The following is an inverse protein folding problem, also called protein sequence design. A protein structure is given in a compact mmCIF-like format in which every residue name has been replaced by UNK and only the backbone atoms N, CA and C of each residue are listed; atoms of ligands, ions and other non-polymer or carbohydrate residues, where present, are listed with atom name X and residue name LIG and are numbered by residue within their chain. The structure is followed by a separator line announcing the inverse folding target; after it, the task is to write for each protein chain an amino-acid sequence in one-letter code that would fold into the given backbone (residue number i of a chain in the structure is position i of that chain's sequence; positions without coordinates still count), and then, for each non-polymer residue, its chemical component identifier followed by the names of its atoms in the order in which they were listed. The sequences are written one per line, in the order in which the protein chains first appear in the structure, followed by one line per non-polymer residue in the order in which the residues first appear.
data_IF_787271238514
#
_entry.id   IF_787271238514
#
_cell.length_a   1.000
_cell.length_b   1.000
_cell.length_c   1.000
_cell.angle_alpha   90.00
_cell.angle_beta   90.00
_cell.angle_gamma   90.00
#
_symmetry.space_group_name_H-M   'P 1'
#
loop_
_entity.id
_entity.type
_entity.pdbx_description
1 polymer ?
#
# COMPACT_ATOMS: atom_id res chain seq x y z
N UNK A 1 -56.17 45.41 -31.57
CA UNK A 1 -55.71 43.85 -30.83
C UNK A 1 -55.65 42.75 -32.11
N UNK A 2 -56.18 42.74 -33.01
CA UNK A 2 -55.72 41.87 -33.81
C UNK A 2 -54.39 41.10 -34.37
N UNK A 3 -53.34 41.98 -33.94
CA UNK A 3 -52.16 41.68 -34.84
C UNK A 3 -50.91 41.16 -33.51
N UNK A 4 -51.56 41.16 -32.03
CA UNK A 4 -51.03 41.03 -30.93
C UNK A 4 -51.06 39.19 -30.55
N UNK A 5 -51.83 38.82 -31.16
CA UNK A 5 -52.13 36.95 -30.90
C UNK A 5 -51.38 36.73 -32.33
N UNK A 6 -51.01 36.94 -33.20
CA UNK A 6 -50.19 36.72 -34.47
C UNK A 6 -48.74 36.56 -34.24
N UNK A 7 -48.53 37.92 -33.44
CA UNK A 7 -46.78 38.17 -32.86
C UNK A 7 -46.90 37.34 -31.32
N UNK A 8 -47.95 36.79 -30.52
CA UNK A 8 -47.76 35.74 -29.72
C UNK A 8 -47.72 34.37 -30.21
N UNK A 9 -48.18 34.00 -31.41
CA UNK A 9 -47.82 32.44 -31.94
C UNK A 9 -46.38 32.76 -33.19
N UNK A 10 -46.21 33.92 -33.18
CA UNK A 10 -45.20 33.39 -34.19
C UNK A 10 -43.85 33.32 -33.22
N UNK A 11 -43.69 34.43 -32.59
CA UNK A 11 -42.84 33.95 -31.02
C UNK A 11 -42.84 32.36 -30.31
N UNK A 12 -43.88 31.86 -30.51
CA UNK A 12 -44.04 30.38 -29.75
C UNK A 12 -43.51 29.50 -30.25
N UNK A 13 -43.48 29.88 -31.73
CA UNK A 13 -43.09 28.84 -33.04
C UNK A 13 -41.78 28.70 -32.69
N UNK A 14 -41.01 30.06 -33.28
CA UNK A 14 -39.59 29.94 -32.85
C UNK A 14 -38.70 29.61 -31.59
N UNK A 15 -39.75 29.33 -30.87
CA UNK A 15 -38.94 28.93 -29.29
C UNK A 15 -39.02 27.68 -29.73
N UNK A 16 -40.01 26.95 -30.65
CA UNK A 16 -40.34 25.31 -30.78
C UNK A 16 -38.80 24.93 -31.49
N UNK A 17 -38.38 26.01 -32.43
CA UNK A 17 -37.55 25.24 -33.66
C UNK A 17 -36.20 25.47 -32.71
N UNK A 18 -35.83 26.19 -32.13
CA UNK A 18 -34.44 26.32 -31.11
C UNK A 18 -33.94 25.08 -30.25
N UNK A 19 -35.16 23.50 -30.30
CA UNK A 19 -34.21 22.43 -29.50
C UNK A 19 -33.95 21.72 -30.54
N UNK A 20 -33.37 21.77 -31.91
CA UNK A 20 -33.57 20.56 -32.82
C UNK A 20 -31.49 20.17 -32.91
N UNK A 21 -30.96 21.57 -32.22
CA UNK A 21 -29.20 21.46 -33.06
C UNK A 21 -28.79 20.57 -31.57
N UNK A 22 -29.41 20.79 -30.63
CA UNK A 22 -28.53 20.31 -29.30
C UNK A 22 -28.88 18.39 -29.86
N UNK A 23 -29.91 18.02 -30.10
CA UNK A 23 -30.04 16.61 -30.29
C UNK A 23 -29.07 15.80 -31.12
N UNK A 24 -28.37 16.67 -32.43
CA UNK A 24 -27.21 16.12 -32.84
C UNK A 24 -26.04 15.86 -32.45
N UNK A 25 -25.94 17.23 -31.46
CA UNK A 25 -24.83 17.46 -30.78
C UNK A 25 -24.43 16.09 -29.81
N UNK A 26 -25.21 16.43 -29.17
CA UNK A 26 -25.25 15.29 -28.37
C UNK A 26 -25.46 13.38 -28.74
N UNK A 27 -25.96 13.08 -29.75
CA UNK A 27 -25.68 11.98 -30.54
C UNK A 27 -24.20 11.76 -31.05
N UNK A 28 -23.91 13.01 -31.87
CA UNK A 28 -22.29 12.99 -31.85
C UNK A 28 -21.55 13.05 -30.75
N UNK A 29 -21.70 13.71 -29.50
CA UNK A 29 -20.85 13.42 -28.14
C UNK A 29 -20.97 11.45 -27.54
N UNK A 30 -22.27 11.49 -27.97
CA UNK A 30 -22.33 9.85 -27.33
C UNK A 30 -21.75 9.05 -28.22
N UNK A 31 -21.80 9.09 -29.51
CA UNK A 31 -21.03 8.50 -30.77
C UNK A 31 -19.55 8.16 -30.13
N UNK A 32 -18.87 9.47 -30.04
CA UNK A 32 -17.69 9.70 -29.67
C UNK A 32 -17.33 9.19 -28.31
N UNK A 33 -18.11 8.73 -26.94
CA UNK A 33 -18.05 8.75 -25.65
C UNK A 33 -18.10 6.67 -25.89
N UNK A 34 -18.47 6.88 -26.72
CA UNK A 34 -18.45 5.01 -26.95
C UNK A 34 -17.33 4.47 -27.99
N UNK A 35 -16.91 5.43 -28.57
CA UNK A 35 -15.38 5.10 -29.37
C UNK A 35 -14.48 4.77 -27.96
N UNK A 36 -14.34 6.00 -27.31
CA UNK A 36 -13.31 6.63 -26.25
C UNK A 36 -13.70 4.83 -25.03
N UNK A 37 -14.72 4.38 -24.98
CA UNK A 37 -15.06 3.88 -24.42
C UNK A 37 -14.25 2.71 -24.46
N UNK A 38 -14.74 1.90 -25.66
CA UNK A 38 -14.05 0.85 -26.19
C UNK A 38 -12.54 0.84 -26.48
N UNK A 39 -12.06 1.64 -26.96
CA UNK A 39 -10.21 1.95 -26.55
C UNK A 39 -10.11 2.10 -25.37
N UNK A 40 -10.56 2.40 -24.48
CA UNK A 40 -9.98 2.16 -23.29
C UNK A 40 -9.83 0.83 -22.91
N UNK A 41 -10.91 -0.12 -23.01
CA UNK A 41 -11.56 -1.22 -22.72
C UNK A 41 -10.63 -2.10 -23.47
N UNK A 42 -10.48 -2.01 -24.36
CA UNK A 42 -9.56 -2.76 -25.25
C UNK A 42 -8.01 -2.56 -24.40
N UNK A 43 -7.51 -1.35 -24.03
CA UNK A 43 -6.63 -1.34 -23.35
C UNK A 43 -6.45 -2.27 -22.01
N UNK A 44 -7.73 -1.72 -21.38
CA UNK A 44 -7.66 -2.74 -19.82
C UNK A 44 -7.24 -4.14 -20.60
N UNK A 45 -8.57 -4.19 -20.86
CA UNK A 45 -8.35 -6.03 -21.06
C UNK A 45 -7.33 -6.44 -21.48
N UNK A 46 -6.20 -5.87 -22.43
CA UNK A 46 -5.10 -6.16 -22.80
C UNK A 46 -3.81 -6.57 -21.66
N UNK A 47 -4.32 -5.38 -21.01
CA UNK A 47 -3.34 -5.35 -19.66
C UNK A 47 -3.96 -5.57 -18.43
N UNK A 48 -5.27 -6.23 -18.26
CA UNK A 48 -5.35 -7.13 -16.96
C UNK A 48 -4.77 -8.00 -16.95
N UNK A 49 -3.83 -7.92 -16.30
CA UNK A 49 -2.81 -9.13 -15.47
C UNK A 49 -2.20 -8.57 -14.13
N UNK A 50 -2.57 -9.31 -13.30
CA UNK A 50 -2.12 -8.80 -12.10
C UNK A 50 -0.95 -10.21 -11.56
N UNK A 51 0.78 -9.73 -11.86
CA UNK A 51 1.49 -10.91 -11.34
C UNK A 51 0.96 -11.37 -10.09
N UNK A 52 0.72 -12.17 -9.65
CA UNK A 52 1.32 -12.74 -7.95
C UNK A 52 1.30 -14.01 -7.97
N UNK A 53 2.44 -14.42 -8.04
CA UNK A 53 3.49 -15.80 -7.59
C UNK A 53 2.51 -16.42 -6.63
N UNK A 54 2.74 -17.68 -6.77
CA UNK A 54 2.42 -18.59 -5.85
C UNK A 54 2.78 -18.41 -4.12
N UNK A 55 2.90 -18.43 -3.09
CA UNK A 55 2.83 -18.33 -1.82
C UNK A 55 3.90 -19.57 -1.66
N UNK A 56 5.23 -19.06 -0.62
CA UNK A 56 5.64 -20.26 -0.23
C UNK A 56 5.01 -21.35 0.31
N UNK A 57 5.65 -22.87 0.19
CA UNK A 57 4.94 -23.59 0.92
C UNK A 57 4.79 -23.42 2.58
N UNK A 58 5.96 -22.88 2.78
CA UNK A 58 6.33 -22.45 4.23
C UNK A 58 5.15 -21.46 4.98
N UNK A 59 4.85 -20.43 4.15
CA UNK A 59 3.34 -19.11 4.26
C UNK A 59 2.32 -19.39 3.98
N UNK A 60 2.55 -20.20 3.38
CA UNK A 60 1.02 -21.56 2.83
C UNK A 60 0.21 -21.66 3.89
N UNK A 61 0.70 -22.92 4.80
CA UNK A 61 0.61 -23.43 6.11
C UNK A 61 0.03 -22.55 6.67
N UNK A 62 0.58 -21.14 7.23
CA UNK A 62 0.01 -19.72 8.39
C UNK A 62 -0.44 -18.85 7.20
N UNK A 63 -0.82 -18.70 6.21
CA UNK A 63 -2.18 -18.08 5.44
C UNK A 63 -3.18 -18.66 5.20
N UNK A 64 -3.75 -20.13 5.10
CA UNK A 64 -4.54 -20.97 4.88
C UNK A 64 -5.66 -20.84 5.76
N UNK A 65 -5.61 -20.28 6.81
CA UNK A 65 -6.53 -19.57 7.94
C UNK A 65 -7.21 -18.42 7.41
N UNK A 66 -6.81 -17.89 6.61
CA UNK A 66 -6.64 -16.22 6.10
C UNK A 66 -7.67 -16.08 4.97
N UNK A 67 -9.03 -16.24 4.90
CA UNK A 67 -9.97 -16.33 4.33
C UNK A 67 -10.27 -14.71 3.28
N UNK A 68 -9.52 -13.69 4.22
CA UNK A 68 -10.04 -12.37 3.45
C UNK A 68 -8.88 -12.24 2.33
N UNK A 69 -7.35 -13.00 2.48
CA UNK A 69 -6.28 -13.36 1.55
C UNK A 69 -6.69 -14.01 0.51
N UNK A 70 -7.25 -14.83 0.29
CA UNK A 70 -7.74 -16.24 -0.58
C UNK A 70 -9.06 -15.36 -1.15
N UNK A 71 -10.08 -14.42 -0.73
CA UNK A 71 -10.79 -13.99 -1.59
C UNK A 71 -10.47 -13.03 -2.26
N UNK A 72 -9.62 -12.15 -1.76
CA UNK A 72 -8.78 -10.81 -2.52
C UNK A 72 -7.95 -11.29 -3.81
N UNK A 73 -7.14 -12.37 -3.36
CA UNK A 73 -6.47 -12.83 -4.63
C UNK A 73 -7.10 -13.89 -5.69
N UNK A 74 -8.04 -14.36 -5.14
CA UNK A 74 -8.90 -14.69 -6.43
C UNK A 74 -9.85 -13.74 -7.15
N UNK A 75 -10.13 -12.46 -6.58
CA UNK A 75 -11.23 -11.56 -7.15
C UNK A 75 -9.80 -10.68 -7.80
N UNK A 76 -8.62 -10.62 -7.58
CA UNK A 76 -7.64 -10.08 -8.54
C UNK A 76 -7.64 -10.92 -9.82
N UNK A 77 -7.32 -12.20 -9.93
CA UNK A 77 -6.89 -13.36 -11.05
C UNK A 77 -7.97 -13.29 -11.51
N UNK A 78 -9.50 -12.98 -11.45
CA UNK A 78 -10.50 -13.19 -12.29
C UNK A 78 -10.93 -11.61 -13.40
N UNK A 79 -10.71 -12.02 -14.56
CA UNK A 79 -10.68 -11.37 -15.39
C UNK A 79 -11.54 -11.10 -16.01
N UNK A 80 -12.94 -9.34 -15.48
CA UNK A 80 -14.23 -9.41 -15.67
C UNK A 80 -14.72 -9.89 -17.23
N UNK A 81 -15.52 -10.32 -17.93
CA UNK A 81 -15.96 -10.02 -19.54
C UNK A 81 -16.77 -9.42 -19.83
N UNK A 82 -16.84 -8.80 -20.67
CA UNK A 82 -17.92 -7.71 -21.49
C UNK A 82 -17.55 -6.20 -21.32
N UNK A 83 -18.68 -5.81 -20.79
CA UNK A 83 -18.15 -3.73 -20.87
C UNK A 83 -17.26 -3.32 -19.78
N UNK A 84 -17.00 -1.73 -19.93
CA UNK A 84 -16.02 -1.15 -18.98
C UNK A 84 -17.09 -1.39 -17.64
N UNK A 85 -18.19 -1.40 -17.81
CA UNK A 85 -19.34 -0.95 -16.55
C UNK A 85 -18.74 -2.35 -15.72
N UNK A 86 -18.62 -3.84 -16.40
CA UNK A 86 -18.17 -4.80 -15.64
C UNK A 86 -16.56 -4.67 -14.61
N UNK A 87 -15.79 -4.16 -15.73
CA UNK A 87 -14.36 -3.85 -15.17
C UNK A 87 -14.45 -2.36 -14.08
N UNK A 88 -15.20 -1.32 -13.81
CA UNK A 88 -15.43 -0.67 -12.95
C UNK A 88 -16.07 -1.30 -11.65
N UNK A 89 -16.96 -2.44 -11.82
CA UNK A 89 -17.79 -3.01 -10.63
C UNK A 89 -17.02 -4.02 -10.43
N UNK A 90 -16.04 -4.76 -11.25
CA UNK A 90 -14.72 -5.22 -10.65
C UNK A 90 -13.92 -4.82 -9.93
N UNK A 91 -13.01 -3.85 -10.47
CA UNK A 91 -12.06 -2.93 -9.32
C UNK A 91 -12.48 -2.70 -8.11
N UNK A 92 -14.40 -2.14 -7.99
CA UNK A 92 -14.95 -2.05 -6.95
C UNK A 92 -14.99 -3.11 -5.73
N UNK A 93 -15.48 -4.17 -6.25
CA UNK A 93 -15.39 -5.38 -5.81
C UNK A 93 -13.71 -6.14 -5.07
N UNK A 94 -12.85 -5.36 -5.96
CA UNK A 94 -11.11 -5.68 -5.38
C UNK A 94 -10.99 -4.75 -4.69
N UNK A 95 -11.45 -3.54 -4.31
CA UNK A 95 -11.37 -2.65 -3.30
C UNK A 95 -11.92 -2.75 -1.90
N UNK A 96 -13.66 -3.51 -2.19
CA UNK A 96 -13.79 -4.00 -1.16
C UNK A 96 -13.06 -5.25 -0.33
N UNK A 97 -12.64 -5.93 -1.35
CA UNK A 97 -11.87 -6.86 -0.31
C UNK A 97 -10.45 -6.96 -0.23
N UNK A 98 -10.21 -5.66 -0.70
CA UNK A 98 -8.62 -5.08 -0.44
C UNK A 98 -8.83 -4.63 0.84
N UNK A 99 -10.13 -3.99 1.79
CA UNK A 99 -10.27 -3.38 2.69
C UNK A 99 -10.44 -4.38 3.77
N UNK A 100 -11.19 -5.50 3.53
CA UNK A 100 -11.61 -6.52 4.50
C UNK A 100 -10.11 -7.44 4.55
N UNK A 101 -8.72 -7.19 4.48
CA UNK A 101 -7.89 -7.65 4.40
C UNK A 101 -7.19 -7.09 5.93
N UNK A 102 -7.58 -6.13 6.22
CA UNK A 102 -6.87 -5.29 7.57
C UNK A 102 -7.76 -5.73 8.81
N UNK A 103 -8.85 -6.77 8.63
CA UNK A 103 -10.41 -6.91 9.92
C UNK A 103 -9.59 -8.25 10.37
N UNK A 104 -9.46 -8.75 9.93
CA UNK A 104 -8.72 -10.68 10.38
C UNK A 104 -7.66 -11.23 10.04
N UNK A 105 -6.36 -10.24 10.21
CA UNK A 105 -5.15 -10.62 10.01
C UNK A 105 -4.53 -11.84 11.06
N UNK A 106 -4.10 -12.54 10.66
CA UNK A 106 -3.58 -13.96 11.62
C UNK A 106 -2.84 -13.36 12.55
N UNK A 107 -2.67 -13.71 13.99
CA UNK A 107 -1.97 -13.39 15.04
C UNK A 107 -0.37 -13.25 14.88
N UNK A 108 -0.01 -14.29 14.13
CA UNK A 108 1.31 -14.26 13.48
C UNK A 108 1.95 -13.40 12.16
N UNK A 109 1.04 -12.26 11.73
CA UNK A 109 1.32 -11.58 10.85
C UNK A 109 0.45 -10.57 11.36
N UNK A 110 -0.25 -10.60 12.26
CA UNK A 110 -0.52 -8.96 12.88
C UNK A 110 0.67 -8.18 13.31
N UNK A 111 1.70 -8.10 12.41
CA UNK A 111 2.55 -7.09 13.02
C UNK A 111 2.27 -5.42 12.24
N UNK A 112 3.35 -4.18 12.64
CA UNK A 112 2.73 -3.51 11.87
C UNK A 112 3.31 -3.21 10.43
N UNK A 113 4.32 -3.52 10.26
CA UNK A 113 5.10 -3.64 9.28
C UNK A 113 4.10 -4.65 7.95
N UNK A 114 3.36 -5.47 8.55
CA UNK A 114 2.16 -6.36 7.59
C UNK A 114 1.47 -5.61 7.29
N UNK A 115 0.47 -4.78 8.57
CA UNK A 115 -0.44 -3.70 8.04
C UNK A 115 -0.12 -2.90 7.25
N UNK A 116 0.83 -2.15 7.46
CA UNK A 116 2.12 -0.59 6.52
C UNK A 116 2.00 -1.33 4.92
N UNK A 117 1.83 -2.68 4.77
CA UNK A 117 2.16 -3.20 3.67
C UNK A 117 0.73 -3.51 2.80
N UNK A 118 -0.25 -3.87 3.81
CA UNK A 118 -1.47 -4.14 3.02
C UNK A 118 -2.05 -2.67 2.62
N UNK A 119 -2.04 -1.42 3.86
CA UNK A 119 -2.55 -0.21 3.39
C UNK A 119 -2.28 0.14 2.02
N UNK A 120 -0.56 0.13 1.68
CA UNK A 120 -0.12 0.36 0.52
C UNK A 120 -0.77 -0.25 -0.32
N UNK A 121 -1.29 -1.85 -0.58
CA UNK A 121 -2.12 -2.43 -1.58
C UNK A 121 -3.26 -1.79 -1.94
N UNK A 122 -3.59 -1.50 -0.81
CA UNK A 122 -5.42 -0.90 -0.36
C UNK A 122 -5.30 0.25 -1.21
N UNK A 123 -4.40 1.21 -1.01
CA UNK A 123 -4.55 2.35 -1.85
C UNK A 123 -3.93 2.37 -3.45
N UNK A 124 -3.38 1.67 -3.75
CA UNK A 124 -2.82 1.32 -4.99
C UNK A 124 -4.04 0.52 -5.56
N UNK A 125 -5.21 0.11 -5.09
CA UNK A 125 -6.05 -0.51 -5.50
C UNK A 125 -7.23 0.98 -5.69
N UNK A 126 -7.28 1.45 -4.71
CA UNK A 126 -8.08 2.74 -4.84
C UNK A 126 -7.70 4.00 -5.83
N UNK A 127 -6.30 4.29 -5.94
CA UNK A 127 -5.69 5.04 -7.32
C UNK A 127 -6.46 3.48 -8.51
N UNK A 128 -6.56 2.98 -8.73
CA UNK A 128 -6.74 2.07 -9.83
C UNK A 128 -8.61 2.58 -9.90
N UNK A 129 -9.42 2.46 -8.71
CA UNK A 129 -10.85 2.58 -9.01
C UNK A 129 -10.90 4.20 -9.18
N UNK A 130 -9.93 4.78 -8.76
CA UNK A 130 -10.39 6.33 -8.93
C UNK A 130 -9.95 6.66 -11.01
N UNK A 131 -9.14 5.83 -11.53
CA UNK A 131 -8.87 6.45 -12.75
C UNK A 131 -9.53 6.00 -13.54
N UNK A 132 -10.26 4.50 -13.28
CA UNK A 132 -11.48 3.89 -14.39
C UNK A 132 -12.33 4.32 -14.24
N UNK A 133 -12.28 5.43 -12.90
CA UNK A 133 -14.09 5.89 -12.89
C UNK A 133 -14.01 7.11 -13.27
N UNK A 134 -12.73 7.66 -13.88
CA UNK A 134 -12.91 9.10 -14.43
C UNK A 134 -13.92 9.26 -15.80
N UNK A 135 -14.29 10.00 -15.58
CA UNK A 135 -15.02 10.61 -17.32
C UNK A 135 -13.94 10.86 -18.63
N UNK A 136 -13.39 11.35 -18.05
CA UNK A 136 -12.04 11.42 -18.87
C UNK A 136 -10.98 10.41 -18.38
N UNK A 137 -10.85 8.73 -18.91
CA UNK A 137 -9.91 7.86 -18.68
C UNK A 137 -8.65 7.90 -19.33
N UNK A 138 -7.74 7.58 -18.26
CA UNK A 138 -6.34 7.89 -18.52
C UNK A 138 -5.92 6.80 -18.40
N UNK A 139 -5.57 6.08 -19.91
CA UNK A 139 -5.41 4.94 -20.03
C UNK A 139 -3.52 4.57 -19.50
N UNK A 140 -2.80 5.21 -19.54
CA UNK A 140 -1.36 4.94 -19.09
C UNK A 140 -1.35 4.70 -17.52
N UNK A 141 -2.33 5.72 -16.78
CA UNK A 141 -2.49 5.43 -16.03
C UNK A 141 -3.47 4.38 -14.81
N UNK A 142 -4.08 3.27 -15.98
CA UNK A 142 -4.50 2.67 -15.68
C UNK A 142 -3.14 1.53 -15.99
N UNK A 143 -2.82 1.63 -16.67
CA UNK A 143 -1.44 0.03 -16.65
C UNK A 143 -0.49 0.39 -15.74
N UNK A 144 -0.20 1.67 -15.55
CA UNK A 144 0.62 1.53 -14.20
C UNK A 144 0.27 1.71 -12.83
N UNK A 145 -1.32 1.56 -12.64
CA UNK A 145 -1.91 1.17 -11.67
C UNK A 145 -1.69 -0.40 -11.47
N UNK A 146 -1.81 -1.38 -12.52
CA UNK A 146 -2.35 -2.52 -12.33
C UNK A 146 -0.93 -3.06 -12.02
N UNK A 147 0.27 -2.41 -12.77
CA UNK A 147 1.55 -2.90 -12.49
C UNK A 147 2.03 -2.41 -11.14
N UNK A 148 1.57 -1.74 -10.56
CA UNK A 148 2.12 -1.10 -9.56
C UNK A 148 1.02 -1.84 -7.80
N UNK A 149 0.15 -2.80 -8.97
CA UNK A 149 -0.62 -3.47 -7.56
C UNK A 149 -0.12 -4.69 -7.47
N UNK A 150 1.01 -5.61 -8.78
CA UNK A 150 1.15 -6.27 -8.92
C UNK A 150 2.39 -6.34 -8.17
N UNK A 151 3.05 -5.28 -7.86
CA UNK A 151 4.52 -5.27 -7.31
C UNK A 151 4.39 -4.77 -5.80
N UNK A 152 2.89 -4.80 -5.45
CA UNK A 152 2.83 -4.65 -3.87
C UNK A 152 2.42 -5.61 -2.96
N UNK A 153 1.23 -6.08 -4.08
CA UNK A 153 1.10 -7.43 -3.50
C UNK A 153 2.36 -8.42 -3.46
N UNK A 154 3.19 -8.72 -4.33
CA UNK A 154 4.54 -9.53 -4.46
C UNK A 154 5.26 -8.38 -3.19
N UNK A 155 5.64 -7.67 -3.00
CA UNK A 155 6.17 -6.97 -1.22
C UNK A 155 5.72 -7.56 -0.48
N UNK A 156 4.30 -7.21 -0.52
CA UNK A 156 3.47 -7.85 1.34
C UNK A 156 3.57 -9.48 0.91
N UNK A 157 3.43 -10.11 -0.24
CA UNK A 157 4.05 -11.82 -0.09
C UNK A 157 5.22 -11.91 0.80
N UNK A 158 6.52 -10.74 -0.14
CA UNK A 158 8.02 -11.36 0.34
C UNK A 158 8.29 -10.53 1.67
N UNK A 159 6.71 -9.64 2.57
CA UNK A 159 6.81 -9.24 3.65
C UNK A 159 6.49 -10.85 4.88
N UNK A 160 5.31 -11.65 4.21
CA UNK A 160 4.85 -12.55 4.91
C UNK A 160 5.77 -13.60 4.89
N UNK A 161 6.81 -13.38 3.75
CA UNK A 161 7.93 -14.99 3.80
C UNK A 161 9.21 -14.52 4.52
N UNK A 162 9.33 -13.39 4.47
CA UNK A 162 10.40 -12.77 5.58
C UNK A 162 10.09 -13.09 7.34
N UNK A 163 9.00 -12.90 7.35
CA UNK A 163 8.34 -13.08 9.13
C UNK A 163 8.67 -14.69 9.28
N UNK A 164 8.41 -15.57 8.08
CA UNK A 164 8.27 -17.13 8.61
C UNK A 164 9.74 -17.58 8.61
N UNK A 165 10.84 -16.75 7.70
CA UNK A 165 11.71 -17.39 7.69
C UNK A 165 12.39 -16.66 8.66
N UNK A 166 12.36 -15.63 10.00
CA UNK A 166 12.39 -15.13 10.59
C UNK A 166 11.90 -16.15 11.93
N UNK A 167 11.37 -16.69 11.55
CA UNK A 167 10.32 -17.57 13.20
C UNK A 167 10.99 -18.90 12.92
N UNK A 168 11.67 -19.48 11.88
CA UNK A 168 12.54 -20.59 11.59
C UNK A 168 13.88 -20.10 11.99
N UNK A 169 14.76 -19.33 12.22
CA UNK A 169 15.82 -18.82 13.08
C UNK A 169 15.95 -19.34 14.41
N UNK A 170 17.00 -20.68 14.82
CA UNK A 170 16.44 -21.18 16.08
C UNK A 170 17.40 -20.02 16.99
N UNK A 171 17.13 -19.91 18.02
CA UNK A 171 18.25 -19.14 19.36
C UNK A 171 19.07 -19.83 19.78
N UNK A 172 20.77 -19.09 19.71
CA UNK A 172 21.38 -19.39 20.23
C UNK A 172 21.70 -19.73 21.44
N UNK A 173 22.13 -20.22 22.03
CA UNK A 173 22.69 -20.81 23.36
C UNK A 173 23.36 -20.55 24.62
N UNK A 174 22.44 -19.30 25.30
CA UNK A 174 22.72 -17.73 25.99
C UNK A 174 22.15 -16.81 25.39
N UNK A 175 21.06 -16.71 24.47
CA UNK A 175 20.53 -15.49 23.68
C UNK A 175 19.72 -15.04 24.79
N UNK A 176 19.12 -16.10 25.50
CA UNK A 176 17.78 -15.61 26.11
C UNK A 176 18.38 -15.27 27.38
N UNK A 177 19.17 -15.33 27.94
CA UNK A 177 20.43 -14.96 29.01
C UNK A 177 20.60 -13.47 28.94
N UNK A 178 21.24 -13.11 27.83
CA UNK A 178 21.55 -11.92 27.24
C UNK A 178 20.36 -10.90 27.21
N UNK A 179 19.58 -11.19 26.34
CA UNK A 179 18.02 -10.00 26.06
C UNK A 179 17.60 -10.50 27.83
N UNK A 180 17.43 -11.17 28.63
CA UNK A 180 17.11 -11.09 30.11
C UNK A 180 18.17 -9.97 31.10
N UNK A 181 19.45 -9.62 30.86
CA UNK A 181 20.35 -9.20 31.22
C UNK A 181 19.88 -8.01 31.01
N UNK A 182 19.85 -7.29 29.63
CA UNK A 182 19.97 -6.35 29.04
C UNK A 182 18.18 -5.56 29.18
N UNK A 183 17.36 -6.61 29.55
CA UNK A 183 15.59 -5.71 29.75
C UNK A 183 16.41 -5.49 31.56
N UNK A 184 16.86 -6.32 32.08
CA UNK A 184 17.01 -6.06 33.71
C UNK A 184 17.80 -4.69 33.67
N UNK A 185 18.80 -4.35 33.42
CA UNK A 185 19.55 -3.20 33.01
C UNK A 185 18.85 -2.02 32.64
N UNK A 186 18.01 -2.38 31.51
CA UNK A 186 16.92 -1.19 31.10
C UNK A 186 15.99 -0.80 32.14
N UNK A 187 15.56 -1.64 32.41
CA UNK A 187 14.70 -1.58 34.01
C UNK A 187 15.50 -0.96 35.08
N UNK A 188 16.04 -1.33 35.31
CA UNK A 188 17.21 -0.76 36.81
C UNK A 188 17.58 0.70 36.60
N UNK A 189 17.57 1.21 35.38
CA UNK A 189 17.71 2.78 34.58
C UNK A 189 17.02 3.35 33.47
N UNK A 190 15.88 3.66 34.30
CA UNK A 190 15.27 4.13 33.54
C UNK A 190 15.38 5.48 32.64
N UNK A 191 15.81 6.42 33.35
CA UNK A 191 16.76 7.56 32.79
C UNK A 191 17.72 7.40 31.89
N UNK A 192 18.09 6.38 31.58
CA UNK A 192 18.69 6.30 30.22
C UNK A 192 18.25 5.46 28.77
N UNK A 193 16.92 5.57 29.11
CA UNK A 193 16.05 5.39 27.77
C UNK A 193 15.78 6.12 27.18
N UNK A 194 16.01 6.14 25.88
CA UNK A 194 16.32 7.90 25.06
C UNK A 194 14.18 7.72 24.69
N UNK A 195 14.11 9.21 25.22
CA UNK A 195 12.80 9.79 25.30
C UNK A 195 12.22 9.92 23.67
N UNK A 196 11.24 9.56 23.06
CA UNK A 196 10.73 9.75 21.38
C UNK A 196 10.90 10.83 20.99
N UNK A 197 11.47 12.33 22.06
CA UNK A 197 11.69 13.77 22.16
C UNK A 197 13.17 13.74 21.61
N UNK A 198 13.91 13.10 22.58
CA UNK A 198 15.31 13.33 22.45
C UNK A 198 16.04 13.49 21.30
N UNK A 199 15.24 12.22 19.73
CA UNK A 199 15.90 12.57 18.64
C UNK A 199 15.99 13.81 17.93
N UNK A 200 16.01 14.86 18.21
CA UNK A 200 15.78 16.33 17.64
C UNK A 200 16.71 17.47 17.87
N UNK A 201 17.41 17.10 19.32
CA UNK A 201 18.29 18.11 19.78
C UNK A 201 19.49 17.66 20.58
N UNK A 202 20.58 17.03 20.14
CA UNK A 202 21.69 16.99 21.09
C UNK A 202 23.11 17.13 19.97
N UNK A 203 23.65 18.24 20.60
CA UNK A 203 25.36 18.50 19.31
C UNK A 203 26.09 17.37 20.23
N UNK A 204 26.66 17.21 19.13
CA UNK A 204 27.96 15.94 19.40
C UNK A 204 28.78 16.07 20.27
N UNK A 205 28.18 14.87 21.32
CA UNK A 205 28.99 14.92 22.32
C UNK A 205 30.92 14.39 22.08
N UNK A 206 31.59 15.53 22.79
CA UNK A 206 32.96 15.23 21.96
C UNK A 206 33.95 14.02 23.13
N UNK A 207 34.52 13.28 22.26
CA UNK A 207 35.34 12.26 23.09
C UNK A 207 35.74 12.62 24.12
N UNK A 208 35.69 11.71 25.47
CA UNK A 208 36.31 11.90 26.33
C UNK A 208 37.83 11.33 26.11
N UNK A 209 38.63 12.31 27.00
CA UNK A 209 39.91 11.74 26.63
C UNK A 209 40.11 11.01 28.08
N UNK A 210 40.56 9.77 27.69
CA UNK A 210 41.55 9.08 28.81
C UNK A 210 42.71 9.49 29.17
N UNK A 211 43.08 9.90 30.13
CA UNK A 211 44.15 10.01 31.25
C UNK A 211 45.12 8.50 31.47
N UNK A 212 46.15 8.61 31.43
CA UNK A 212 47.33 7.49 30.86
C UNK A 212 46.84 7.09 32.69
N UNK A 213 47.42 5.84 32.88
CA UNK A 213 47.39 5.30 34.19
C UNK A 213 48.50 5.50 35.23
N UNK A 214 49.00 6.08 36.45
CA UNK A 214 50.84 5.98 36.72
C UNK A 214 51.13 4.53 36.73
N UNK A 215 52.20 4.64 36.55
CA UNK A 215 53.29 3.34 37.04
C UNK A 215 53.65 2.67 37.91
N UNK A 216 53.60 1.61 38.41
CA UNK A 216 53.49 0.98 39.95
C UNK A 216 54.90 1.18 40.16
N UNK A 217 55.19 1.98 41.29
CA UNK A 217 56.89 1.80 41.66
C UNK A 217 57.20 0.63 42.79
N UNK A 218 57.84 -0.22 42.03
CA UNK A 218 58.52 -1.90 42.11
C UNK A 218 59.85 -1.64 42.90
N UNK A 219 59.49 -1.92 44.38
CA UNK A 219 60.46 -1.71 45.25
C UNK A 219 61.38 -2.33 45.32
N UNK A 220 62.73 -1.76 44.81
CA UNK A 220 64.23 -2.78 45.01
C UNK A 220 64.90 -2.48 46.09
N UNK A 221 65.07 -3.63 46.85
CA UNK A 221 65.67 -3.59 48.21
C UNK A 221 67.05 -3.87 47.78
N UNK A 222 68.69 -2.46 47.93
CA UNK A 222 69.86 -2.65 48.09
C UNK A 222 70.32 -4.14 49.54
N UNK A 223 70.84 -4.58 48.59
CA UNK A 223 71.89 -5.67 49.46
C UNK A 223 73.04 -5.09 49.81
N UNK A 224 73.03 -5.04 51.40
CA UNK A 224 74.17 -4.65 52.28
C UNK A 224 75.31 -5.16 52.43
N UNK A 225 76.69 -5.31 51.45
CA UNK A 225 77.61 -6.13 52.28
C UNK A 225 78.38 -5.78 53.37
N UNK A 226 78.46 -6.55 54.30
CA UNK A 226 79.83 -6.85 55.39
C UNK A 226 79.79 -7.91 56.30
#
# INVERSE_FOLDING_TARGET
MKYLKLIILFCFTTLALSCNDDEKIREAEALRAKEQSEAILKVISENWKFNVPAVTPRVKTKLDGWNEWHSFKSELTDKPTGSLTAYRNKVKAIAEKADELNKNIPPFFDKPQVKSRIMVVVTKIRTLYTYINLDVVQKDKIVSAIGEISKETISLQNQLDELVKLSEIPKEKGEEDLLKALDTIRMANPDMIPDENDAKQKPLLKPKVLTPVSPIKRGLKAKSEN
#
